data_IF_439809918214
#
_entry.id   IF_439809918214
#
_cell.length_a   1.000
_cell.length_b   1.000
_cell.length_c   1.000
_cell.angle_alpha   90.00
_cell.angle_beta   90.00
_cell.angle_gamma   90.00
#
_symmetry.space_group_name_H-M   'P 1'
#
loop_
_entity.id
_entity.type
_entity.pdbx_description
1 polymer ?
#
# COMPACT_ATOMS: atom_id res chain seq x y z
N UNK A 1 -8.70 9.81 9.06
CA UNK A 1 -8.40 9.15 8.45
C UNK A 1 -8.73 8.08 7.73
N UNK A 2 -10.04 7.39 7.17
CA UNK A 2 -10.08 6.06 6.55
C UNK A 2 -9.74 5.43 5.93
N UNK A 3 -9.55 4.60 5.93
CA UNK A 3 -8.69 3.74 4.81
C UNK A 3 -8.76 3.81 3.46
N UNK A 4 -10.25 4.32 3.39
CA UNK A 4 -10.96 4.70 1.75
C UNK A 4 -10.20 6.12 1.45
N UNK A 5 -9.96 6.55 2.26
CA UNK A 5 -9.54 8.51 2.33
C UNK A 5 -8.28 8.18 1.56
N UNK A 6 -7.19 7.41 1.79
CA UNK A 6 -5.76 6.98 2.54
C UNK A 6 -5.75 6.63 0.63
N UNK A 7 -6.79 5.36 0.44
CA UNK A 7 -6.91 5.05 -1.45
C UNK A 7 -6.83 5.37 -1.78
N UNK A 8 -7.91 6.83 -1.88
CA UNK A 8 -8.41 7.83 -2.67
C UNK A 8 -7.11 9.05 -3.06
N UNK A 9 -6.32 9.44 -1.80
CA UNK A 9 -5.67 10.36 -2.05
C UNK A 9 -4.35 9.90 -2.89
N UNK A 10 -4.25 8.05 -2.65
CA UNK A 10 -2.93 7.69 -3.73
C UNK A 10 -3.14 8.09 -5.10
N UNK A 11 -4.53 7.45 -5.41
CA UNK A 11 -5.54 7.68 -6.33
C UNK A 11 -5.23 9.37 -7.30
N UNK A 12 -5.21 9.71 -6.47
CA UNK A 12 -5.31 11.57 -6.97
C UNK A 12 -3.68 11.99 -7.12
N UNK A 13 -2.86 11.46 -6.00
CA UNK A 13 -1.46 12.03 -6.20
C UNK A 13 -0.83 11.17 -7.38
N UNK A 14 -1.21 10.16 -7.49
CA UNK A 14 0.06 9.13 -7.95
C UNK A 14 -0.83 7.76 -9.51
N UNK A 15 -2.09 8.12 -9.10
CA UNK A 15 -2.99 7.60 -10.42
C UNK A 15 -2.43 7.35 -11.65
N UNK A 16 -2.40 8.59 -12.18
CA UNK A 16 -2.07 8.18 -13.55
C UNK A 16 -0.79 7.89 -14.17
N UNK A 17 0.64 8.07 -12.94
CA UNK A 17 1.65 7.63 -13.39
C UNK A 17 1.61 6.10 -12.93
N UNK A 18 1.10 6.18 -11.63
CA UNK A 18 0.35 4.07 -11.52
C UNK A 18 0.07 3.68 -12.96
N UNK A 19 -0.73 4.24 -13.46
CA UNK A 19 -1.77 3.09 -14.53
C UNK A 19 -0.17 3.62 -15.61
N UNK A 20 0.08 4.62 -16.00
CA UNK A 20 1.19 4.29 -16.80
C UNK A 20 2.76 3.75 -16.92
N UNK A 21 2.92 3.94 -15.02
CA UNK A 21 4.29 1.93 -15.00
C UNK A 21 3.57 0.91 -15.13
N UNK A 22 2.14 0.37 -15.01
CA UNK A 22 1.81 -0.97 -15.10
C UNK A 22 1.98 -1.42 -13.83
N UNK A 23 0.87 -2.99 -13.71
CA UNK A 23 0.98 -3.36 -12.42
C UNK A 23 2.04 -4.54 -12.08
N UNK A 24 2.83 -4.76 -13.29
CA UNK A 24 4.01 -5.44 -13.00
C UNK A 24 4.80 -5.06 -12.15
N UNK A 25 5.26 -3.62 -12.72
CA UNK A 25 5.88 -2.58 -11.84
C UNK A 25 6.02 -2.10 -10.42
N UNK A 26 4.14 -2.10 -10.14
CA UNK A 26 3.74 -1.67 -9.05
C UNK A 26 3.97 -2.47 -8.08
N UNK A 27 3.80 -3.94 -8.72
CA UNK A 27 3.93 -4.93 -7.69
C UNK A 27 5.50 -5.73 -7.07
N UNK A 28 6.31 -4.74 -8.03
CA UNK A 28 7.54 -5.42 -8.33
C UNK A 28 8.21 -4.37 -6.75
N UNK A 29 7.59 -2.96 -6.99
CA UNK A 29 8.07 -2.50 -5.86
C UNK A 29 7.27 -2.25 -4.70
N UNK A 30 6.12 -2.85 -4.67
CA UNK A 30 5.44 -3.19 -3.43
C UNK A 30 6.45 -3.81 -2.61
N UNK A 31 6.86 -4.87 -3.60
CA UNK A 31 7.79 -6.36 -2.94
C UNK A 31 8.91 -5.68 -2.18
N UNK A 32 9.83 -4.58 -2.78
CA UNK A 32 11.01 -4.19 -2.51
C UNK A 32 10.52 -3.39 -1.41
N UNK A 33 9.40 -2.67 -0.99
CA UNK A 33 9.05 -1.42 -0.15
C UNK A 33 8.77 -2.85 1.52
N UNK A 34 8.57 -3.86 1.13
CA UNK A 34 8.25 -4.97 1.91
C UNK A 34 9.62 -5.49 2.39
N UNK A 35 10.63 -5.56 1.64
CA UNK A 35 12.11 -5.95 2.27
C UNK A 35 12.21 -4.40 2.97
N UNK A 36 12.76 -3.21 2.47
CA UNK A 36 12.93 -2.23 3.44
C UNK A 36 12.14 -2.15 4.95
N UNK A 37 10.60 -2.52 4.59
CA UNK A 37 10.02 -2.77 6.09
C UNK A 37 10.71 -3.92 7.02
N UNK A 38 11.31 -4.98 6.56
CA UNK A 38 11.73 -5.45 6.79
C UNK A 38 13.20 -5.48 7.91
N UNK A 39 13.63 -5.07 7.02
CA UNK A 39 15.05 -4.22 7.08
C UNK A 39 14.86 -3.08 8.58
N UNK A 40 14.07 -2.08 8.34
CA UNK A 40 13.75 -1.67 9.18
C UNK A 40 13.19 -1.82 10.83
N UNK A 41 12.75 -2.94 10.94
CA UNK A 41 12.18 -3.98 11.62
C UNK A 41 13.20 -4.88 12.43
N UNK A 42 14.26 -5.07 11.53
CA UNK A 42 15.01 -5.78 12.55
C UNK A 42 16.34 -4.69 13.23
N UNK A 43 16.75 -3.88 12.08
CA UNK A 43 17.85 -2.94 12.56
C UNK A 43 17.88 -1.27 12.71
N UNK A 44 16.54 -0.67 12.10
CA UNK A 44 15.95 0.54 12.13
C UNK A 44 15.80 1.16 13.49
N UNK A 45 15.23 2.62 12.97
CA UNK A 45 14.42 3.29 14.13
C UNK A 45 13.10 3.26 14.31
N UNK A 46 12.29 3.55 15.40
CA UNK A 46 11.01 3.83 15.16
C UNK A 46 10.35 4.76 13.66
N UNK A 47 11.24 5.79 13.91
CA UNK A 47 10.85 6.41 12.52
C UNK A 47 11.14 5.77 10.81
N UNK A 48 12.17 4.92 11.17
CA UNK A 48 12.28 4.69 9.88
C UNK A 48 10.86 3.30 10.13
N UNK A 49 10.87 2.26 10.69
CA UNK A 49 9.30 1.86 10.77
C UNK A 49 8.67 2.33 10.30
N UNK A 50 8.13 3.71 10.66
CA UNK A 50 6.94 4.33 10.34
C UNK A 50 7.29 4.59 8.97
N UNK A 51 7.76 5.22 8.97
CA UNK A 51 8.47 5.72 7.29
C UNK A 51 7.85 4.03 6.17
N UNK A 52 8.74 2.86 6.49
CA UNK A 52 8.60 2.00 5.76
C UNK A 52 6.68 1.24 5.88
N UNK A 53 6.59 1.66 6.72
CA UNK A 53 5.03 0.57 6.57
C UNK A 53 3.88 2.40 5.96
N UNK A 54 4.37 3.34 6.08
CA UNK A 54 3.69 4.27 5.23
C UNK A 54 3.68 4.01 3.79
N UNK A 55 4.80 3.22 3.21
CA UNK A 55 5.25 2.91 1.87
C UNK A 55 4.98 2.14 1.58
N UNK A 56 4.76 1.24 2.70
CA UNK A 56 4.14 -0.22 1.93
C UNK A 56 2.51 0.09 1.95
N UNK A 57 1.83 1.01 2.79
CA UNK A 57 0.59 1.30 2.58
C UNK A 57 0.35 1.91 1.25
N UNK A 58 1.41 2.91 0.84
CA UNK A 58 1.04 3.61 -0.18
C UNK A 58 1.07 2.81 -1.15
N UNK A 59 2.14 2.05 -1.21
CA UNK A 59 2.43 0.82 -2.96
C UNK A 59 0.88 0.11 -2.89
N UNK A 60 0.53 -0.54 -1.51
CA UNK A 60 -0.88 -1.57 -1.73
C UNK A 60 -1.83 -0.56 -2.21
N UNK A 61 -1.50 0.63 -1.69
CA UNK A 61 -3.51 1.28 -2.09
C UNK A 61 -3.32 2.01 -3.96
N UNK A 62 -1.93 1.80 -4.43
CA UNK A 62 -1.80 2.12 -6.14
C UNK A 62 -2.18 0.95 -7.06
N UNK A 63 -1.55 -0.41 -6.08
CA UNK A 63 -1.95 -1.35 -6.84
C UNK A 63 -2.86 -1.55 -6.71
N UNK A 64 -4.50 -1.71 -4.96
CA UNK A 64 -5.81 -1.73 -5.36
C UNK A 64 -6.36 -0.82 -6.23
N UNK A 65 -5.50 0.61 -6.24
CA UNK A 65 -6.62 1.67 -7.50
C UNK A 65 -6.09 0.70 -8.76
N UNK A 66 -4.98 0.45 -9.46
CA UNK A 66 -4.80 -0.37 -10.70
C UNK A 66 -5.92 -1.56 -10.63
N UNK A 67 -5.88 -2.27 -10.26
CA UNK A 67 -7.40 -3.30 -9.75
C UNK A 67 -8.28 -2.76 -9.48
N UNK A 68 -8.67 -1.69 -9.50
CA UNK A 68 -9.82 -1.69 -9.43
C UNK A 68 -10.82 -2.19 -8.23
N UNK A 69 -10.03 -2.09 -7.20
CA UNK A 69 -11.03 -2.71 -5.94
C UNK A 69 -10.52 -1.66 -4.44
N UNK A 70 -10.99 -2.32 -3.55
CA UNK A 70 -11.31 -1.60 -2.42
C UNK A 70 -10.73 -2.25 -1.37
N UNK A 71 -9.27 -1.18 -0.93
CA UNK A 71 -8.92 -1.68 0.49
C UNK A 71 -9.85 -2.08 1.65
N UNK A 72 -10.96 -1.13 2.01
CA UNK A 72 -12.03 -1.33 2.85
C UNK A 72 -12.77 -2.82 2.73
N UNK A 73 -13.20 -2.80 1.17
CA UNK A 73 -13.76 -3.81 1.23
C UNK A 73 -12.87 -4.89 1.75
N UNK A 74 -11.93 -5.44 1.03
CA UNK A 74 -11.10 -6.23 1.36
C UNK A 74 -10.46 -6.53 2.88
N UNK A 75 -11.09 -5.27 3.85
CA UNK A 75 -10.52 -5.35 4.99
C UNK A 75 -11.73 -5.88 5.68
N UNK A 76 -13.18 -5.85 4.93
CA UNK A 76 -14.08 -6.11 5.62
C UNK A 76 -14.86 -7.21 6.13
N UNK A 77 -14.06 -8.17 4.94
CA UNK A 77 -13.68 -9.91 5.51
C UNK A 77 -13.31 -10.14 6.71
N UNK A 78 -12.35 -9.34 7.51
CA UNK A 78 -12.02 -9.44 8.74
C UNK A 78 -12.59 -8.66 9.56
N UNK A 79 -13.84 -8.14 9.79
CA UNK A 79 -14.82 -8.06 10.75
C UNK A 79 -16.04 -8.92 10.53
N UNK A 80 -16.24 -9.09 9.46
CA UNK A 80 -17.86 -10.20 9.32
C UNK A 80 -17.36 -11.70 9.50
N UNK A 81 -16.25 -12.34 8.95
CA UNK A 81 -15.64 -13.64 8.82
C UNK A 81 -14.08 -13.93 8.82
N UNK A 82 -13.46 -13.04 10.05
CA UNK A 82 -12.10 -13.69 9.84
C UNK A 82 -11.90 -14.81 9.73
N UNK A 83 -10.28 -15.20 9.03
CA UNK A 83 -10.57 -16.41 8.65
C UNK A 83 -9.52 -17.11 10.17
#
# INVERSE_FOLDING_TARGET
MEISDFQKLMDDLYGEADRDRGMPSTVAWLCEEVGELAQAVRKGTTEQQLHELGDVLAWLSSLANQLGLSLEDAAQRYVTDPP
#
